data_IF_484024862560
#
_entry.id   IF_484024862560
#
_cell.length_a   1.000
_cell.length_b   1.000
_cell.length_c   1.000
_cell.angle_alpha   90.00
_cell.angle_beta   90.00
_cell.angle_gamma   90.00
#
_symmetry.space_group_name_H-M   'P 1'
#
loop_
_entity.id
_entity.type
_entity.pdbx_description
1 polymer ?
#
# COMPACT_ATOMS: atom_id res chain seq x y z
N UNK A 1 3.78 58.08 -30.85
CA UNK A 1 3.88 56.78 -31.11
C UNK A 1 5.24 56.01 -30.39
N UNK A 2 4.58 54.93 -29.79
CA UNK A 2 5.50 53.10 -30.07
C UNK A 2 5.65 53.18 -28.53
N UNK A 3 4.35 52.28 -27.95
CA UNK A 3 4.22 51.20 -26.77
C UNK A 3 5.08 50.38 -27.22
N UNK A 4 6.17 50.21 -25.92
CA UNK A 4 6.87 49.00 -25.20
C UNK A 4 6.05 48.56 -24.18
N UNK A 5 4.94 47.36 -24.28
CA UNK A 5 4.51 46.71 -23.88
C UNK A 5 6.18 46.02 -23.05
N UNK A 6 6.16 45.97 -22.04
CA UNK A 6 7.46 45.51 -20.78
C UNK A 6 6.58 43.94 -20.60
N UNK A 7 6.61 42.79 -21.73
CA UNK A 7 5.61 41.56 -20.82
C UNK A 7 6.79 41.33 -19.58
N UNK A 8 5.78 41.07 -18.55
CA UNK A 8 6.38 40.29 -17.29
C UNK A 8 6.63 38.91 -17.77
N UNK A 9 7.40 38.45 -17.65
CA UNK A 9 7.56 36.84 -17.74
C UNK A 9 7.65 36.75 -16.62
N UNK A 10 6.36 36.24 -16.13
CA UNK A 10 6.05 35.33 -14.77
C UNK A 10 7.03 34.18 -14.89
N UNK A 11 7.81 34.04 -14.34
CA UNK A 11 8.59 32.66 -14.06
C UNK A 11 7.67 31.91 -13.01
N UNK A 12 7.25 31.58 -13.51
CA UNK A 12 6.49 29.67 -12.86
C UNK A 12 7.53 29.11 -12.41
N UNK A 13 8.39 29.06 -11.09
CA UNK A 13 9.39 28.57 -10.30
C UNK A 13 8.30 27.37 -9.76
N UNK A 14 7.63 26.08 -10.32
CA UNK A 14 7.75 25.42 -9.75
C UNK A 14 8.29 24.69 -8.71
N UNK A 15 8.22 25.06 -7.43
CA UNK A 15 8.48 24.73 -6.33
C UNK A 15 8.22 22.98 -6.79
N UNK A 16 9.15 22.17 -6.96
CA UNK A 16 9.12 20.77 -7.25
C UNK A 16 9.75 20.60 -5.50
N UNK A 17 9.25 20.82 -4.65
CA UNK A 17 9.74 20.22 -3.05
C UNK A 17 8.83 19.91 -2.70
N UNK A 18 8.37 18.73 -2.17
CA UNK A 18 8.02 17.88 -1.02
C UNK A 18 7.43 16.48 -1.34
N UNK A 19 8.66 15.54 -1.67
CA UNK A 19 8.15 13.95 -1.38
C UNK A 19 8.64 13.38 -0.30
N UNK A 20 7.54 13.43 0.87
CA UNK A 20 7.85 13.45 2.05
C UNK A 20 8.94 12.63 2.57
N UNK A 21 10.05 13.31 3.70
CA UNK A 21 10.85 12.91 4.29
C UNK A 21 10.15 13.79 5.93
N UNK A 22 8.87 13.79 5.78
CA UNK A 22 8.04 14.42 7.31
C UNK A 22 8.51 13.26 7.92
N UNK A 23 8.63 12.92 9.73
CA UNK A 23 8.81 11.63 10.11
C UNK A 23 7.43 11.59 10.13
N UNK A 24 7.14 10.31 10.03
CA UNK A 24 5.85 9.03 9.90
C UNK A 24 5.48 9.58 11.77
N UNK A 25 4.55 10.31 11.63
CA UNK A 25 3.66 10.08 12.99
C UNK A 25 2.30 9.37 13.17
N UNK A 26 2.52 8.59 13.48
CA UNK A 26 1.16 7.28 13.69
C UNK A 26 1.56 6.14 13.97
N UNK A 27 0.87 5.25 13.79
CA UNK A 27 0.91 3.37 13.64
C UNK A 27 1.68 3.57 12.41
N UNK A 28 3.00 2.95 11.93
CA UNK A 28 3.02 2.27 10.71
C UNK A 28 2.83 1.01 10.25
N UNK A 29 2.18 1.11 8.86
CA UNK A 29 1.66 -0.22 8.27
C UNK A 29 2.62 -1.14 7.66
N UNK A 30 2.46 -1.89 6.94
CA UNK A 30 2.94 -3.25 6.40
C UNK A 30 4.34 -2.42 5.52
N UNK A 31 5.21 -2.85 6.07
CA UNK A 31 6.53 -2.29 4.91
C UNK A 31 6.27 -2.76 3.47
N UNK A 32 6.60 -2.71 2.52
CA UNK A 32 6.58 -3.38 1.63
C UNK A 32 7.50 -2.66 0.22
N UNK A 33 8.45 -3.32 -0.53
CA UNK A 33 9.27 -3.19 -1.60
C UNK A 33 8.72 -4.01 -2.80
N UNK A 34 8.92 -3.46 -3.88
CA UNK A 34 8.83 -4.19 -5.23
C UNK A 34 10.08 -3.71 -5.83
N UNK A 35 10.44 -5.00 -6.64
CA UNK A 35 11.17 -5.36 -7.41
C UNK A 35 11.70 -4.46 -8.59
N UNK A 36 10.89 -4.27 -9.15
CA UNK A 36 11.11 -3.27 -10.36
C UNK A 36 10.83 -1.78 -9.79
N UNK A 37 12.07 -0.94 -9.81
CA UNK A 37 12.61 0.38 -9.48
C UNK A 37 11.32 1.18 -10.05
N UNK A 38 10.89 1.05 -11.61
CA UNK A 38 9.90 1.53 -11.88
C UNK A 38 8.80 1.92 -11.96
N UNK A 39 8.35 0.39 -11.26
CA UNK A 39 7.05 0.55 -10.91
C UNK A 39 6.98 0.92 -9.21
N UNK A 40 7.90 1.15 -8.31
CA UNK A 40 8.42 1.64 -6.96
C UNK A 40 7.52 3.05 -7.00
N UNK A 41 8.36 3.48 -8.52
CA UNK A 41 8.52 5.08 -8.42
C UNK A 41 7.24 5.29 -8.91
N UNK A 42 6.31 4.86 -9.54
CA UNK A 42 5.22 4.86 -9.79
C UNK A 42 4.19 5.06 -9.00
N UNK A 43 3.97 3.95 -8.09
CA UNK A 43 3.37 3.85 -6.67
C UNK A 43 3.79 5.25 -5.86
N UNK A 44 4.91 5.45 -5.97
CA UNK A 44 5.08 6.41 -5.13
C UNK A 44 4.80 8.15 -5.37
N UNK A 45 4.99 8.23 -7.07
CA UNK A 45 3.67 9.54 -7.40
C UNK A 45 2.55 9.35 -7.14
N UNK A 46 1.70 7.83 -6.77
CA UNK A 46 0.69 7.76 -6.75
C UNK A 46 0.32 8.06 -5.19
N UNK A 47 1.21 8.32 -4.17
CA UNK A 47 0.67 8.13 -3.32
C UNK A 47 1.14 9.86 -3.27
N UNK A 48 1.72 10.74 -3.91
CA UNK A 48 1.76 11.60 -3.49
C UNK A 48 1.04 12.69 -3.94
N UNK A 49 0.51 11.82 -5.14
CA UNK A 49 -1.09 12.42 -5.83
C UNK A 49 -2.27 12.23 -4.65
N UNK A 50 -2.27 11.76 -3.83
CA UNK A 50 -3.31 10.91 -3.05
C UNK A 50 -2.87 11.77 -1.25
N UNK A 51 -1.89 12.45 -1.47
CA UNK A 51 -1.27 12.57 0.13
C UNK A 51 -1.04 11.75 0.87
N UNK A 52 -1.05 10.38 0.60
CA UNK A 52 -0.10 9.24 1.45
C UNK A 52 0.82 9.58 1.53
N UNK A 53 1.55 9.89 3.11
CA UNK A 53 2.74 9.82 3.96
C UNK A 53 3.53 8.29 3.65
N UNK A 54 4.45 8.31 3.04
CA UNK A 54 5.67 7.18 3.02
C UNK A 54 6.91 7.98 3.87
N UNK A 55 7.77 6.86 3.81
CA UNK A 55 9.34 6.98 4.20
C UNK A 55 9.80 5.68 3.58
N UNK A 56 10.71 6.22 2.75
CA UNK A 56 11.40 5.53 1.83
C UNK A 56 12.92 5.08 3.06
N UNK A 57 13.33 3.77 3.45
CA UNK A 57 14.30 4.00 4.43
C UNK A 57 15.59 3.21 2.93
N UNK A 58 16.98 4.60 3.51
CA UNK A 58 17.62 4.33 2.90
C UNK A 58 19.16 3.85 2.98
N UNK A 59 18.76 2.67 4.52
CA UNK A 59 20.27 2.06 4.99
C UNK A 59 20.12 0.89 5.55
N UNK A 60 20.65 -0.26 5.34
CA UNK A 60 21.04 -1.11 5.66
C UNK A 60 19.99 -2.13 5.52
N UNK A 61 19.45 -3.28 6.26
CA UNK A 61 18.97 -4.47 5.69
C UNK A 61 17.35 -4.56 4.97
N UNK A 62 16.82 -3.00 5.26
CA UNK A 62 15.85 -2.76 4.88
C UNK A 62 15.70 -1.42 3.39
N UNK A 63 17.27 -0.82 3.20
CA UNK A 63 17.21 -0.34 2.22
C UNK A 63 16.29 -0.58 0.77
N UNK A 64 15.27 0.55 0.33
CA UNK A 64 14.51 0.63 -0.43
C UNK A 64 13.22 0.49 -0.61
N UNK A 65 13.11 -0.31 1.45
CA UNK A 65 11.93 -0.56 1.87
C UNK A 65 11.24 0.73 1.90
N UNK A 66 9.36 0.42 1.51
CA UNK A 66 8.67 1.59 1.48
C UNK A 66 7.75 1.67 2.99
N UNK A 67 7.76 2.47 4.08
CA UNK A 67 6.69 2.30 4.88
C UNK A 67 5.66 3.75 4.95
N UNK A 68 4.45 3.19 5.38
CA UNK A 68 3.47 3.90 4.65
C UNK A 68 2.65 3.85 6.70
N UNK A 69 1.51 4.79 6.47
CA UNK A 69 0.61 4.76 7.90
C UNK A 69 -0.18 3.48 8.13
N UNK A 70 -0.61 3.19 9.15
CA UNK A 70 -1.49 1.98 9.13
C UNK A 70 -2.97 2.81 8.44
N UNK A 71 -3.46 3.65 8.57
CA UNK A 71 -4.72 4.40 8.32
C UNK A 71 -5.13 3.95 7.02
N UNK A 72 -3.84 4.14 6.06
CA UNK A 72 -3.52 4.53 4.53
C UNK A 72 -3.30 2.95 4.02
N UNK A 73 -3.04 2.01 4.47
CA UNK A 73 -2.82 0.40 4.13
C UNK A 73 -3.92 -0.19 3.33
N UNK A 74 -5.27 -0.01 3.46
CA UNK A 74 -6.22 -0.14 2.28
C UNK A 74 -5.73 0.26 0.97
N UNK A 75 -5.61 1.91 0.99
CA UNK A 75 -5.14 2.62 -0.08
C UNK A 75 -4.08 2.17 -0.36
N UNK A 76 -2.53 2.00 -0.03
CA UNK A 76 -1.71 1.52 -0.33
C UNK A 76 -1.35 0.24 -1.16
N UNK A 77 -2.35 -0.93 -0.23
CA UNK A 77 -2.58 -2.25 -0.96
C UNK A 77 -2.82 -2.13 -2.35
N UNK A 78 -4.29 -1.19 -2.60
CA UNK A 78 -4.82 -1.17 -4.00
C UNK A 78 -4.29 -0.76 -4.59
N UNK A 79 -3.57 0.58 -4.27
CA UNK A 79 -2.43 1.49 -5.56
C UNK A 79 -1.35 0.29 -5.81
N UNK A 80 -0.46 -0.40 -4.93
CA UNK A 80 0.23 -1.86 -5.07
C UNK A 80 -0.21 -2.40 -6.08
N UNK A 81 -1.01 -2.90 -5.96
CA UNK A 81 -1.81 -3.59 -6.72
C UNK A 81 -2.10 -3.56 -8.23
N UNK A 82 -2.64 -2.04 -8.43
CA UNK A 82 -2.92 -1.52 -9.82
C UNK A 82 -1.41 -1.25 -10.51
N UNK A 83 -0.64 -0.75 -9.82
CA UNK A 83 0.55 -0.63 -10.52
C UNK A 83 1.31 -2.32 -10.59
N UNK A 84 1.37 -3.43 -9.78
CA UNK A 84 1.82 -4.51 -10.14
C UNK A 84 1.69 -5.67 -11.10
N UNK A 85 -0.34 -5.29 -11.61
CA UNK A 85 -0.88 -5.98 -12.04
C UNK A 85 -1.81 -5.38 -13.14
N UNK A 86 -2.14 -4.03 -12.87
CA UNK A 86 -2.32 -2.81 -13.66
C UNK A 86 -3.51 -2.77 -13.29
N UNK A 87 -4.79 -2.13 -13.97
CA UNK A 87 -5.78 -1.31 -13.32
C UNK A 87 -7.15 -2.39 -13.67
N UNK A 88 -7.39 -3.35 -14.08
CA UNK A 88 -7.88 -4.15 -14.07
C UNK A 88 -7.56 -5.86 -13.52
N UNK A 89 -9.04 -6.22 -12.43
CA UNK A 89 -8.65 -7.07 -11.43
C UNK A 89 -8.68 -8.60 -12.22
N UNK A 90 -8.21 -9.54 -12.47
CA UNK A 90 -8.32 -10.80 -12.74
C UNK A 90 -9.18 -11.88 -12.28
N UNK A 91 -10.12 -12.67 -12.44
CA UNK A 91 -10.38 -13.85 -12.49
C UNK A 91 -9.75 -14.89 -12.13
N UNK A 92 -8.27 -14.88 -12.66
CA UNK A 92 -7.35 -15.96 -12.31
C UNK A 92 -6.27 -16.13 -11.74
N UNK A 93 -6.10 -14.32 -11.44
CA UNK A 93 -5.07 -14.18 -10.12
C UNK A 93 -5.88 -14.66 -8.94
N UNK A 94 -4.64 -15.04 -8.18
CA UNK A 94 -4.67 -15.65 -6.93
C UNK A 94 -4.06 -14.52 -5.97
N UNK A 95 -4.92 -13.91 -4.92
CA UNK A 95 -3.82 -13.12 -4.10
C UNK A 95 -3.60 -14.08 -2.68
N UNK A 96 -2.30 -13.40 -1.97
CA UNK A 96 -2.62 -14.47 -0.63
C UNK A 96 -1.92 -13.38 0.60
N UNK A 97 -1.98 -14.26 1.71
CA UNK A 97 -1.32 -13.53 3.07
C UNK A 97 -0.91 -14.58 3.46
N UNK A 98 0.34 -14.44 4.62
CA UNK A 98 0.96 -15.44 5.14
C UNK A 98 0.16 -15.20 6.70
N UNK A 99 -0.16 -16.55 7.29
CA UNK A 99 -0.77 -16.80 8.60
C UNK A 99 0.33 -16.83 9.66
N UNK A 100 0.31 -15.99 10.47
CA UNK A 100 1.77 -16.09 11.41
C UNK A 100 1.15 -17.06 12.71
N UNK A 101 0.15 -16.99 12.97
CA UNK A 101 -0.73 -17.87 13.93
C UNK A 101 -1.89 -18.43 13.94
N UNK A 102 -2.37 -19.17 14.50
CA UNK A 102 -3.95 -19.79 14.92
C UNK A 102 -4.51 -18.61 14.67
N UNK A 103 -4.61 -17.87 15.70
CA UNK A 103 -5.37 -16.15 16.24
C UNK A 103 -5.30 -15.66 14.90
N UNK A 104 -4.14 -15.05 14.19
CA UNK A 104 -4.67 -14.51 12.65
C UNK A 104 -5.26 -15.15 11.84
N UNK A 105 -5.18 -17.00 11.76
CA UNK A 105 -6.10 -17.67 10.85
C UNK A 105 -7.45 -17.16 10.77
N UNK A 106 -8.29 -17.05 12.19
CA UNK A 106 -9.02 -17.41 12.83
C UNK A 106 -9.67 -15.35 12.82
N UNK A 107 -9.02 -14.51 12.95
CA UNK A 107 -9.55 -12.99 12.68
C UNK A 107 -9.89 -13.78 10.93
N UNK A 108 -9.22 -13.89 9.81
CA UNK A 108 -8.95 -13.77 8.58
C UNK A 108 -10.17 -14.87 8.19
N UNK A 109 -10.21 -15.70 8.71
CA UNK A 109 -11.39 -16.76 8.47
C UNK A 109 -12.92 -16.00 8.89
N UNK A 110 -12.92 -15.33 10.29
CA UNK A 110 -13.88 -14.74 10.63
C UNK A 110 -14.77 -13.38 9.85
N UNK A 111 -13.40 -12.74 9.16
CA UNK A 111 -13.37 -11.65 8.46
C UNK A 111 -13.80 -12.30 6.83
N UNK A 112 -13.30 -12.92 6.32
CA UNK A 112 -14.14 -13.56 4.81
C UNK A 112 -15.40 -14.07 4.61
N UNK A 113 -15.72 -14.74 5.61
CA UNK A 113 -17.10 -15.20 6.37
C UNK A 113 -18.04 -14.44 6.58
N UNK A 114 -17.73 -13.35 7.23
CA UNK A 114 -18.24 -12.09 6.96
C UNK A 114 -18.96 -11.36 5.59
N UNK A 115 -17.87 -10.97 5.00
CA UNK A 115 -17.47 -10.46 3.89
C UNK A 115 -18.02 -11.38 2.60
N UNK A 116 -18.65 -12.33 2.73
CA UNK A 116 -18.61 -13.46 1.46
C UNK A 116 -17.61 -13.39 0.68
N UNK A 117 -16.44 -13.71 1.35
CA UNK A 117 -15.15 -13.80 0.30
C UNK A 117 -14.90 -15.51 0.39
N UNK A 118 -14.81 -15.91 -0.92
CA UNK A 118 -14.38 -17.64 -0.95
C UNK A 118 -12.90 -17.22 -0.92
N UNK A 119 -12.21 -18.49 0.21
CA UNK A 119 -10.95 -18.62 0.26
C UNK A 119 -10.28 -20.01 0.66
N UNK A 120 -9.51 -19.99 0.34
CA UNK A 120 -8.62 -21.42 0.62
C UNK A 120 -7.38 -21.39 1.30
N UNK A 121 -7.42 -22.26 2.27
CA UNK A 121 -5.54 -21.81 3.28
C UNK A 121 -5.04 -22.93 2.65
N UNK A 122 -3.81 -22.60 2.22
CA UNK A 122 -2.83 -24.13 1.63
C UNK A 122 -1.54 -23.52 2.47
N UNK A 123 -0.81 -23.97 2.18
CA UNK A 123 0.73 -24.56 2.74
C UNK A 123 2.14 -24.45 1.98
N UNK A 124 2.46 -23.54 1.87
CA UNK A 124 3.39 -23.22 0.66
C UNK A 124 4.91 -22.90 1.59
N UNK A 125 5.88 -23.99 1.08
CA UNK A 125 7.55 -24.06 1.90
C UNK A 125 7.36 -24.09 3.41
N UNK A 126 6.29 -24.71 4.24
CA UNK A 126 5.94 -25.09 5.42
C UNK A 126 5.10 -23.20 5.82
N UNK A 127 4.91 -22.37 5.21
CA UNK A 127 4.68 -21.04 5.78
C UNK A 127 3.03 -21.38 5.15
N UNK A 128 1.92 -21.30 6.20
CA UNK A 128 0.47 -21.36 5.94
C UNK A 128 0.16 -19.67 5.48
N UNK A 129 -0.76 -19.90 4.46
CA UNK A 129 -1.02 -19.23 3.78
C UNK A 129 -2.72 -19.24 3.80
N UNK A 130 -3.54 -17.76 3.27
CA UNK A 130 -4.56 -17.74 3.25
C UNK A 130 -4.58 -16.76 2.23
N UNK A 131 -5.58 -17.58 0.86
CA UNK A 131 -5.41 -17.47 -0.63
C UNK A 131 -7.03 -16.98 -0.97
N UNK A 132 -6.94 -16.32 -1.74
CA UNK A 132 -8.50 -15.37 -2.19
C UNK A 132 -7.88 -14.99 -4.12
N UNK A 133 -9.34 -14.94 -4.58
CA UNK A 133 -9.48 -14.38 -5.55
C UNK A 133 -9.02 -12.69 -5.65
N UNK A 134 -7.97 -12.09 -6.81
CA UNK A 134 -8.24 -10.83 -6.69
C UNK A 134 -9.35 -9.99 -7.22
N UNK A 135 -9.94 -10.76 -7.33
CA UNK A 135 -11.70 -9.85 -7.67
C UNK A 135 -12.01 -9.36 -6.13
N UNK A 136 -11.51 -9.85 -5.24
CA UNK A 136 -12.45 -9.61 -3.54
C UNK A 136 -10.94 -8.98 -3.07
N UNK A 137 -9.80 -8.56 -3.78
CA UNK A 137 -8.99 -8.00 -3.48
C UNK A 137 -9.27 -6.70 -2.70
N UNK A 138 -10.11 -5.49 -2.85
CA UNK A 138 -10.06 -4.26 -2.96
C UNK A 138 -11.06 -4.48 -1.02
N UNK A 139 -11.75 -4.94 -1.24
CA UNK A 139 -12.27 -5.98 0.26
C UNK A 139 -11.24 -6.61 0.99
N UNK A 140 -10.92 -7.24 0.59
CA UNK A 140 -9.52 -7.98 1.49
C UNK A 140 -8.79 -7.07 1.96
N UNK A 141 -8.05 -5.67 1.33
CA UNK A 141 -7.51 -4.12 1.73
C UNK A 141 -7.89 -3.72 3.08
N UNK A 142 -9.27 -4.06 3.25
CA UNK A 142 -9.80 -3.10 4.40
C UNK A 142 -9.95 -4.13 5.13
N UNK A 143 -9.81 -5.34 5.26
CA UNK A 143 -9.92 -6.68 6.09
C UNK A 143 -8.61 -6.73 6.96
N UNK A 144 -7.40 -6.30 5.80
CA UNK A 144 -5.96 -6.39 6.32
C UNK A 144 -5.70 -5.55 7.08
N UNK A 145 -6.05 -4.02 6.71
CA UNK A 145 -6.34 -2.94 7.36
C UNK A 145 -6.67 -3.19 8.72
N UNK A 146 -7.81 -3.58 8.71
CA UNK A 146 -8.94 -3.88 10.20
C UNK A 146 -8.08 -4.68 11.34
N UNK A 147 -7.67 -5.65 10.72
CA UNK A 147 -7.03 -6.68 11.79
C UNK A 147 -5.45 -6.15 12.08
N UNK A 148 -5.05 -5.47 11.27
CA UNK A 148 -3.69 -4.61 11.97
C UNK A 148 -3.96 -3.78 13.07
N UNK A 149 -5.05 -2.73 12.75
CA UNK A 149 -5.35 -2.07 13.44
C UNK A 149 -6.50 -2.54 15.22
N UNK A 150 -7.05 -3.73 14.98
CA UNK A 150 -7.06 -4.45 16.14
C UNK A 150 -6.02 -4.92 16.79
N UNK A 151 -5.03 -5.96 15.79
CA UNK A 151 -3.86 -6.55 16.83
C UNK A 151 -2.84 -4.94 17.21
N UNK A 152 -3.02 -3.67 16.73
CA UNK A 152 -2.27 -2.88 17.76
C UNK A 152 -2.86 -1.93 18.61
N UNK A 153 -4.21 -2.35 18.73
CA UNK A 153 -4.97 -1.73 19.96
C UNK A 153 -4.61 -2.09 20.89
N UNK A 154 -5.09 -3.89 20.36
CA UNK A 154 -4.61 -5.29 21.76
C UNK A 154 -3.31 -4.88 22.59
N UNK A 155 -2.54 -4.14 21.86
CA UNK A 155 -0.73 -4.18 22.54
C UNK A 155 -0.79 -3.16 23.43
N UNK A 156 -1.89 -1.91 23.59
CA UNK A 156 -1.77 -0.95 24.70
C UNK A 156 -2.41 -1.22 26.09
#
# INVERSE_FOLDING_TARGET
>A
MFRLLALSLLSLTVYACSGSSDELVGHRGRVFAMADPAKQALALTRFDEEGIQYEVQSEGASEGMVVTLLKDQARVDGITREVHSGPELSSTTWETAVLLNDDMQARYEAAFEKAGIDYSIVTHEGTKQIEWNQLDGPKVDLINQRIAEQIVAERK
#
